data_IF_586142184985
#
_entry.id   IF_586142184985
#
_cell.length_a   1.000
_cell.length_b   1.000
_cell.length_c   1.000
_cell.angle_alpha   90.00
_cell.angle_beta   90.00
_cell.angle_gamma   90.00
#
_symmetry.space_group_name_H-M   'P 1'
#
loop_
_entity.id
_entity.type
_entity.pdbx_description
1 polymer ?
#
# COMPACT_ATOMS: atom_id res chain seq x y z
N UNK A 1 17.58 0.58 -0.54
CA UNK A 1 17.34 -0.16 0.58
C UNK A 1 17.88 -2.08 0.25
N UNK A 2 18.52 -2.28 1.32
CA UNK A 2 19.00 -3.54 0.73
C UNK A 2 19.03 -4.36 1.69
N UNK A 3 19.11 -5.90 1.49
CA UNK A 3 19.21 -7.07 2.66
C UNK A 3 20.01 -7.86 1.93
N UNK A 4 21.51 -8.61 2.63
CA UNK A 4 22.18 -9.40 2.44
C UNK A 4 22.02 -10.48 3.30
N UNK A 5 22.19 -11.56 2.44
CA UNK A 5 22.42 -12.00 1.20
C UNK A 5 21.78 -11.42 -0.19
N UNK A 6 22.20 -10.65 -1.03
CA UNK A 6 21.55 -9.98 -2.38
C UNK A 6 21.47 -10.63 -3.53
N UNK A 7 20.36 -12.04 -3.46
CA UNK A 7 20.86 -13.23 -4.73
C UNK A 7 19.50 -12.67 -5.87
N UNK A 8 18.79 -11.72 -5.61
CA UNK A 8 18.12 -11.74 -6.66
C UNK A 8 18.36 -9.83 -6.76
N UNK A 9 17.36 -8.92 -7.91
CA UNK A 9 17.96 -7.91 -8.25
C UNK A 9 16.42 -7.12 -7.34
N UNK A 10 15.19 -7.71 -6.69
CA UNK A 10 14.28 -6.83 -5.73
C UNK A 10 14.70 -7.12 -4.36
N UNK A 11 16.24 -7.71 -3.93
CA UNK A 11 16.82 -7.12 -2.70
C UNK A 11 17.35 -6.45 -2.83
N UNK A 12 17.52 -5.55 -3.90
CA UNK A 12 18.20 -3.73 -4.01
C UNK A 12 17.05 -2.80 -4.70
N UNK A 13 16.48 -2.06 -3.76
CA UNK A 13 15.49 -1.20 -4.31
C UNK A 13 15.47 0.18 -3.81
N UNK A 14 14.91 1.38 -4.53
CA UNK A 14 14.77 2.05 -4.09
C UNK A 14 13.17 2.60 -3.47
N UNK A 15 13.36 2.96 -2.14
CA UNK A 15 12.27 3.79 -1.64
C UNK A 15 12.20 5.53 -1.36
N UNK A 16 10.85 5.70 -1.36
CA UNK A 16 11.00 7.16 -0.63
C UNK A 16 11.00 7.35 0.72
N UNK A 17 11.81 8.54 0.99
CA UNK A 17 12.41 8.29 2.31
C UNK A 17 10.99 9.33 2.77
N UNK A 18 10.66 8.84 4.50
CA UNK A 18 9.39 9.44 5.01
C UNK A 18 10.30 9.02 6.72
N UNK A 19 10.61 10.86 7.12
CA UNK A 19 11.08 11.06 8.59
C UNK A 19 9.98 10.95 9.29
N UNK A 20 10.14 9.87 10.91
CA UNK A 20 9.04 9.44 10.94
C UNK A 20 9.11 10.17 12.61
N UNK A 21 9.06 11.53 12.81
CA UNK A 21 9.75 12.50 13.61
C UNK A 21 9.13 12.24 15.26
N UNK A 22 7.83 11.72 14.95
CA UNK A 22 6.87 11.68 15.92
C UNK A 22 6.85 10.39 16.92
N UNK A 23 7.66 10.08 16.39
CA UNK A 23 7.81 8.29 17.38
C UNK A 23 9.23 8.80 18.33
N UNK A 24 8.84 7.87 19.49
CA UNK A 24 9.76 8.05 20.66
C UNK A 24 11.36 7.83 20.31
N UNK A 25 12.37 9.06 20.77
CA UNK A 25 14.00 8.49 20.41
C UNK A 25 14.04 6.78 20.30
N UNK A 26 13.73 6.47 21.11
CA UNK A 26 14.08 5.05 21.49
C UNK A 26 13.74 4.06 20.35
N UNK A 27 12.79 4.86 19.31
CA UNK A 27 12.32 3.62 18.13
C UNK A 27 13.52 3.92 16.96
N UNK A 28 15.01 3.50 17.31
CA UNK A 28 15.89 3.75 16.36
C UNK A 28 15.91 2.56 14.79
N UNK A 29 15.25 2.08 13.99
CA UNK A 29 14.43 1.21 13.00
C UNK A 29 14.07 1.27 11.93
N UNK A 30 14.67 1.22 11.12
CA UNK A 30 14.53 1.40 9.83
C UNK A 30 12.66 0.59 9.78
N UNK A 31 11.68 1.08 8.88
CA UNK A 31 10.37 0.92 8.94
C UNK A 31 10.38 0.55 7.42
N UNK A 32 9.45 -0.42 6.87
CA UNK A 32 8.85 -0.70 5.90
C UNK A 32 7.31 -1.14 5.77
N UNK A 33 6.64 -0.99 4.40
CA UNK A 33 5.52 -1.51 4.17
C UNK A 33 5.88 -2.97 4.22
N UNK A 34 4.95 -4.30 4.96
CA UNK A 34 4.98 -6.01 4.68
C UNK A 34 4.91 -6.14 3.22
N UNK A 35 4.08 -5.19 2.66
CA UNK A 35 4.51 -5.46 0.65
C UNK A 35 6.02 -5.96 -0.07
N UNK A 36 6.60 -5.44 0.91
CA UNK A 36 8.15 -5.33 0.43
C UNK A 36 9.08 -6.89 1.20
N UNK A 37 8.07 -7.57 2.22
CA UNK A 37 9.31 -8.38 3.05
C UNK A 37 9.50 -9.37 2.00
N UNK A 38 8.82 -9.84 1.18
CA UNK A 38 8.93 -11.25 -0.11
C UNK A 38 10.27 -10.59 -0.98
N UNK A 39 10.40 -9.48 -1.16
CA UNK A 39 10.95 -8.67 -1.93
C UNK A 39 12.80 -9.15 -1.12
N UNK A 40 12.78 -9.31 -0.14
CA UNK A 40 13.88 -8.82 0.92
C UNK A 40 14.07 -10.08 1.09
N UNK A 41 13.20 -11.38 1.17
CA UNK A 41 13.28 -12.14 2.12
C UNK A 41 13.28 -11.83 3.91
N UNK A 42 12.48 -11.15 3.97
CA UNK A 42 12.54 -10.26 5.53
C UNK A 42 11.42 -10.55 6.51
N UNK A 43 11.64 -10.72 7.83
CA UNK A 43 10.77 -11.28 8.39
C UNK A 43 10.44 -10.92 9.95
N UNK A 44 11.80 -9.84 9.87
CA UNK A 44 11.70 -9.05 11.13
C UNK A 44 11.82 -9.43 12.56
N UNK A 45 12.16 -10.21 12.29
CA UNK A 45 12.45 -11.35 13.67
C UNK A 45 14.28 -10.80 14.60
N UNK A 46 14.94 -9.62 13.88
CA UNK A 46 16.23 -9.24 14.48
C UNK A 46 16.71 -8.59 13.02
N UNK A 47 16.09 -8.98 11.53
CA UNK A 47 17.11 -8.79 10.37
C UNK A 47 17.53 -7.14 10.50
N UNK A 48 18.43 -7.03 10.01
CA UNK A 48 19.36 -5.42 9.46
C UNK A 48 19.62 -5.90 8.32
N UNK A 49 19.06 -4.17 7.10
CA UNK A 49 19.15 -3.60 6.17
C UNK A 49 19.80 -2.49 6.10
N UNK A 50 20.75 -2.75 4.47
CA UNK A 50 21.78 -1.74 4.46
C UNK A 50 20.41 -0.26 3.83
N UNK A 51 21.07 0.62 3.96
CA UNK A 51 20.52 2.50 3.45
C UNK A 51 21.71 2.79 2.77
N UNK A 52 21.23 2.99 1.45
CA UNK A 52 22.41 3.78 0.15
C UNK A 52 21.56 5.21 -0.02
N UNK A 53 22.51 6.47 0.02
CA UNK A 53 21.93 7.71 -0.21
C UNK A 53 22.24 7.92 -1.65
N UNK A 54 21.54 7.63 -2.65
CA UNK A 54 22.13 8.63 -3.92
C UNK A 54 22.51 10.05 -4.07
N UNK A 55 23.76 10.39 -4.33
CA UNK A 55 24.13 11.60 -4.32
C UNK A 55 23.87 12.32 -5.46
N UNK A 56 24.33 12.21 -6.47
CA UNK A 56 24.21 12.38 -8.13
C UNK A 56 22.95 12.56 -8.14
N UNK A 57 22.60 13.43 -9.30
CA UNK A 57 21.38 13.60 -9.82
C UNK A 57 21.27 12.38 -11.20
N UNK A 58 21.87 12.10 -11.64
CA UNK A 58 22.15 10.55 -12.40
C UNK A 58 21.60 9.35 -11.48
N UNK A 59 22.21 9.15 -10.25
CA UNK A 59 22.04 7.93 -9.54
C UNK A 59 20.62 8.29 -8.80
N UNK A 60 20.06 9.45 -8.66
CA UNK A 60 19.02 9.71 -8.33
C UNK A 60 17.86 9.63 -9.29
N UNK A 61 18.01 10.01 -10.22
CA UNK A 61 16.90 9.80 -11.93
C UNK A 61 16.56 8.13 -11.72
N UNK A 62 17.93 7.38 -11.53
CA UNK A 62 18.05 5.75 -12.16
C UNK A 62 17.37 5.37 -10.62
N UNK A 63 17.44 5.50 -9.72
CA UNK A 63 16.86 5.37 -8.00
C UNK A 63 15.05 5.83 -8.33
N UNK A 64 14.17 6.81 -8.58
CA UNK A 64 13.41 6.94 -9.12
C UNK A 64 12.52 6.45 -10.45
N UNK A 65 13.29 5.89 -11.61
CA UNK A 65 13.18 5.20 -12.71
C UNK A 65 13.43 4.34 -12.83
N UNK A 66 14.13 3.73 -12.20
CA UNK A 66 14.93 2.31 -12.91
C UNK A 66 14.37 1.13 -11.83
N UNK A 67 15.03 1.84 -10.24
CA UNK A 67 15.03 0.27 -9.88
C UNK A 67 13.96 0.94 -8.03
N UNK A 68 13.25 1.93 -8.18
CA UNK A 68 12.06 2.08 -7.60
C UNK A 68 11.37 1.23 -7.20
N UNK A 69 10.59 1.06 -6.20
CA UNK A 69 10.29 -0.32 -5.53
C UNK A 69 9.02 -0.37 -6.28
N UNK A 70 7.64 0.19 -6.86
CA UNK A 70 6.88 -0.07 -8.06
C UNK A 70 7.21 -0.39 -9.32
N UNK A 71 8.06 -0.08 -9.72
CA UNK A 71 8.55 -0.31 -11.32
C UNK A 71 9.34 -2.12 -10.74
N UNK A 72 9.17 -2.53 -8.94
CA UNK A 72 9.89 -3.81 -9.35
C UNK A 72 8.52 -4.63 -8.83
N UNK A 73 7.77 -4.89 -9.58
CA UNK A 73 6.03 -5.38 -8.71
C UNK A 73 6.15 -7.27 -9.05
N UNK A 74 7.00 -7.11 -10.42
CA UNK A 74 7.00 -8.20 -11.05
C UNK A 74 8.27 -9.49 -10.24
N UNK A 75 8.63 -10.50 -10.57
CA UNK A 75 9.38 -11.66 -10.41
C UNK A 75 10.49 -11.39 -12.04
N UNK A 76 11.49 -11.23 -12.33
CA UNK A 76 11.96 -11.48 -13.56
C UNK A 76 11.69 -12.69 -13.98
N UNK A 77 12.02 -13.93 -13.34
CA UNK A 77 12.40 -14.96 -13.69
C UNK A 77 11.03 -15.76 -14.28
N UNK A 78 9.70 -15.44 -14.11
CA UNK A 78 8.45 -16.11 -14.15
C UNK A 78 7.70 -14.85 -14.68
N UNK A 79 7.77 -13.66 -13.98
CA UNK A 79 6.91 -12.77 -14.31
C UNK A 79 5.85 -12.84 -13.33
N UNK A 80 5.99 -13.63 -12.34
CA UNK A 80 4.90 -13.47 -11.15
C UNK A 80 4.71 -12.73 -10.21
N UNK A 81 3.97 -11.86 -9.59
CA UNK A 81 3.93 -10.69 -8.62
C UNK A 81 4.62 -10.59 -7.29
N UNK A 82 5.46 -10.49 -7.22
CA UNK A 82 6.56 -10.12 -5.58
C UNK A 82 6.11 -9.70 -4.47
N UNK A 83 5.41 -8.45 -5.24
CA UNK A 83 4.69 -7.51 -3.87
C UNK A 83 2.83 -8.09 -3.58
N UNK A 84 3.03 -8.30 -2.32
CA UNK A 84 1.63 -8.71 -1.98
C UNK A 84 1.61 -8.66 -0.85
N UNK A 85 -0.07 -8.28 0.16
CA UNK A 85 -0.53 -8.09 1.20
C UNK A 85 -0.57 -9.40 1.81
N UNK A 86 -0.16 -9.47 3.02
CA UNK A 86 0.16 -10.98 3.97
C UNK A 86 -0.72 -10.73 5.19
N UNK A 87 -0.28 -11.70 5.94
CA UNK A 87 -1.06 -11.81 6.93
C UNK A 87 -2.20 -12.01 7.58
N UNK A 88 -2.42 -10.66 8.91
CA UNK A 88 -3.50 -9.93 8.83
C UNK A 88 -4.11 -8.91 7.62
N UNK A 89 -3.80 -8.91 6.91
CA UNK A 89 -4.60 -8.50 5.85
C UNK A 89 -5.16 -9.61 4.93
N UNK A 90 -4.67 -10.46 4.89
CA UNK A 90 -5.08 -11.55 4.10
C UNK A 90 -6.57 -12.31 4.77
N UNK A 91 -6.67 -12.28 6.24
CA UNK A 91 -7.31 -12.25 7.15
C UNK A 91 -8.65 -11.41 7.30
N UNK A 92 -8.18 -10.08 7.16
CA UNK A 92 -9.25 -8.80 7.32
C UNK A 92 -9.83 -8.85 6.19
N UNK A 93 -8.99 -9.27 4.89
CA UNK A 93 -9.80 -9.68 3.73
C UNK A 93 -11.12 -10.51 3.82
N UNK A 94 -10.44 -11.76 4.28
CA UNK A 94 -11.42 -12.83 3.96
C UNK A 94 -12.91 -12.16 5.03
N UNK A 95 -12.09 -12.40 6.45
CA UNK A 95 -13.53 -11.15 7.24
C UNK A 95 -14.47 -10.17 6.63
N UNK A 96 -13.62 -9.24 6.05
CA UNK A 96 -14.42 -7.66 5.08
C UNK A 96 -15.14 -8.99 3.83
N UNK A 97 -15.08 -9.99 3.43
CA UNK A 97 -15.64 -10.58 2.13
C UNK A 97 -16.76 -11.27 2.19
N UNK A 98 -16.48 -11.77 3.68
CA UNK A 98 -17.70 -12.99 4.27
C UNK A 98 -19.26 -12.40 4.09
N UNK A 99 -20.44 -13.26 3.57
CA UNK A 99 -21.41 -12.72 3.22
C UNK A 99 -22.40 -12.14 4.25
N UNK A 100 -22.34 -12.43 5.22
CA UNK A 100 -22.87 -12.51 6.77
C UNK A 100 -22.33 -10.49 7.66
N UNK A 101 -20.77 -10.12 6.74
CA UNK A 101 -20.61 -9.16 6.76
C UNK A 101 -20.83 -7.81 6.71
N UNK A 102 -22.18 -7.23 7.45
CA UNK A 102 -22.90 -5.94 7.06
C UNK A 102 -22.29 -5.12 8.20
N UNK A 103 -21.89 -3.54 7.39
CA UNK A 103 -21.11 -2.13 7.59
C UNK A 103 -22.06 -1.22 7.74
N UNK A 104 -22.43 -0.46 9.23
CA UNK A 104 -22.96 0.57 9.01
C UNK A 104 -22.19 1.86 8.36
N UNK A 105 -22.88 2.83 7.90
CA UNK A 105 -22.55 3.93 7.32
C UNK A 105 -21.82 5.14 8.01
N UNK A 106 -21.68 4.84 9.42
CA UNK A 106 -20.53 5.66 9.96
C UNK A 106 -18.93 4.54 9.72
N UNK A 107 -19.29 3.22 9.95
CA UNK A 107 -18.41 2.73 9.99
C UNK A 107 -17.70 2.64 8.65
N UNK A 108 -18.58 2.81 7.33
CA UNK A 108 -18.25 2.81 6.09
C UNK A 108 -17.45 3.88 5.88
N UNK A 109 -17.56 5.08 6.31
CA UNK A 109 -17.28 6.06 6.45
C UNK A 109 -15.73 6.56 7.18
N UNK A 110 -15.84 5.99 8.07
CA UNK A 110 -14.03 5.45 8.84
C UNK A 110 -13.07 4.64 8.22
N UNK A 111 -13.97 3.51 6.93
CA UNK A 111 -12.69 2.74 6.72
C UNK A 111 -12.63 3.39 5.21
N UNK A 112 -13.31 4.07 4.82
CA UNK A 112 -12.92 4.91 3.26
C UNK A 112 -11.89 6.14 4.04
N UNK A 113 -11.74 6.35 5.25
CA UNK A 113 -11.01 7.87 5.05
C UNK A 113 -9.79 7.55 4.94
N UNK A 114 -9.22 6.70 5.23
CA UNK A 114 -7.52 6.61 4.55
C UNK A 114 -7.26 6.64 3.34
N UNK A 115 -8.49 5.67 2.26
CA UNK A 115 -7.97 5.58 1.06
C UNK A 115 -8.67 6.68 0.37
N UNK A 116 -9.42 7.82 0.92
CA UNK A 116 -9.82 9.25 0.81
C UNK A 116 -8.54 9.54 0.91
N UNK A 117 -8.40 9.77 1.97
CA UNK A 117 -7.19 10.36 2.72
C UNK A 117 -5.39 10.80 1.70
N UNK A 118 -5.27 9.35 0.61
CA UNK A 118 -4.63 9.27 -0.10
C UNK A 118 -4.75 9.54 -1.67
N UNK A 119 -6.28 9.72 -1.89
CA UNK A 119 -6.17 10.29 -3.07
C UNK A 119 -6.87 11.52 -3.09
N UNK A 120 -6.95 12.14 -2.34
CA UNK A 120 -7.05 13.80 -1.83
C UNK A 120 -6.21 14.96 -2.27
N UNK A 121 -5.99 14.93 -3.38
CA UNK A 121 -4.69 16.10 -4.22
C UNK A 121 -5.83 16.29 -4.62
N UNK A 122 -5.55 18.20 -4.56
CA UNK A 122 -6.42 18.81 -5.62
C UNK A 122 -8.22 19.25 -5.27
N UNK A 123 -8.92 19.62 -5.81
CA UNK A 123 -10.20 20.36 -5.24
C UNK A 123 -10.95 19.45 -4.43
N UNK A 124 -12.00 19.54 -3.60
CA UNK A 124 -12.98 19.27 -2.41
C UNK A 124 -13.90 18.67 -3.77
N UNK A 125 -13.72 17.21 -3.83
CA UNK A 125 -14.63 16.16 -4.61
C UNK A 125 -15.54 15.87 -3.67
N UNK A 126 -16.85 15.46 -4.46
CA UNK A 126 -17.91 15.37 -3.60
C UNK A 126 -18.13 13.94 -3.59
N UNK A 127 -18.27 12.57 -3.23
CA UNK A 127 -17.87 11.40 -2.96
C UNK A 127 -19.29 10.92 -2.91
N UNK A 128 -19.89 10.33 -3.58
CA UNK A 128 -20.91 9.34 -3.18
C UNK A 128 -21.04 8.00 -2.80
N UNK A 129 -21.65 7.70 -1.67
CA UNK A 129 -21.57 6.49 -1.06
C UNK A 129 -21.93 5.93 -2.24
N UNK A 130 -21.83 4.41 -2.52
CA UNK A 130 -22.50 3.34 -3.16
C UNK A 130 -23.78 3.36 -2.59
N UNK A 131 -25.34 2.47 -3.60
CA UNK A 131 -26.45 2.38 -2.64
C UNK A 131 -26.32 1.15 -1.53
N UNK A 132 -26.93 1.35 -0.18
CA UNK A 132 -26.71 0.15 0.71
C UNK A 132 -27.27 -1.30 -0.31
N UNK A 133 -26.54 -2.25 0.48
CA UNK A 133 -27.13 -3.51 0.05
C UNK A 133 -28.44 -3.77 1.12
N UNK A 134 -28.64 -3.49 2.39
CA UNK A 134 -29.94 -3.77 2.77
C UNK A 134 -30.20 -2.02 2.94
N UNK A 135 -31.61 -1.73 2.31
CA UNK A 135 -32.12 -0.67 3.09
C UNK A 135 -32.84 -0.32 4.28
N UNK A 136 -33.88 -1.90 4.27
CA UNK A 136 -34.56 -2.12 5.26
C UNK A 136 -34.13 -3.14 6.62
N UNK A 137 -34.75 -3.14 7.80
CA UNK A 137 -34.68 -1.75 8.23
C UNK A 137 -33.85 -0.90 8.85
N UNK A 138 -32.63 -0.92 8.95
CA UNK A 138 -31.71 0.18 8.68
C UNK A 138 -30.41 -0.02 7.51
N UNK A 139 -30.12 0.86 6.86
CA UNK A 139 -29.55 1.31 6.08
C UNK A 139 -27.43 -0.15 6.29
N UNK A 140 -27.55 -0.71 5.58
CA UNK A 140 -26.44 -1.66 5.43
C UNK A 140 -25.49 -1.94 4.31
N UNK A 141 -24.12 -1.79 4.22
CA UNK A 141 -23.44 -1.93 3.17
C UNK A 141 -22.53 -3.83 3.56
N UNK A 142 -22.01 -3.91 2.23
CA UNK A 142 -21.32 -5.32 2.68
C UNK A 142 -20.07 -5.31 2.86
N UNK A 143 -19.00 -5.61 3.29
CA UNK A 143 -17.85 -5.66 3.37
C UNK A 143 -17.01 -5.60 1.89
N UNK A 144 -17.97 -6.51 1.04
CA UNK A 144 -17.21 -6.32 -0.43
C UNK A 144 -17.84 -5.27 -1.14
N UNK A 145 -18.54 -4.37 -0.68
CA UNK A 145 -19.26 -3.20 -1.50
C UNK A 145 -18.13 -2.03 -0.93
N UNK A 146 -17.31 -2.16 0.03
CA UNK A 146 -16.33 -1.04 1.10
C UNK A 146 -15.07 -1.43 0.11
N UNK A 147 -14.77 -2.81 -0.14
CA UNK A 147 -13.14 -3.09 -0.88
C UNK A 147 -13.57 -2.51 -2.43
N UNK A 148 -14.42 -3.40 -2.89
CA UNK A 148 -14.68 -2.65 -4.23
C UNK A 148 -14.98 -1.06 -4.79
N UNK A 149 -15.45 -0.03 -3.47
CA UNK A 149 -15.29 1.12 -4.45
C UNK A 149 -14.22 1.89 -3.40
N UNK A 150 -13.45 1.21 -2.39
CA UNK A 150 -11.87 1.48 -2.44
C UNK A 150 -10.86 1.30 -3.78
N UNK A 151 -10.84 0.33 -3.87
CA UNK A 151 -10.23 -0.01 -5.67
C UNK A 151 -10.52 1.24 -6.43
N UNK A 152 -11.96 1.21 -7.00
CA UNK A 152 -12.55 2.10 -7.78
C UNK A 152 -11.86 3.73 -7.24
N UNK A 153 -11.88 4.14 -6.45
CA UNK A 153 -11.47 4.95 -6.05
C UNK A 153 -10.11 5.53 -6.37
N UNK A 154 -9.40 4.31 -5.71
CA UNK A 154 -7.94 4.71 -6.48
C UNK A 154 -7.46 4.19 -7.75
N UNK A 155 -7.97 3.68 -8.29
CA UNK A 155 -8.39 3.44 -9.74
C UNK A 155 -8.49 4.36 -10.81
N UNK A 156 -9.18 4.96 -10.42
CA UNK A 156 -10.19 6.32 -10.85
C UNK A 156 -9.04 7.56 -10.55
N UNK A 157 -8.45 7.79 -9.12
CA UNK A 157 -7.03 8.26 -9.02
C UNK A 157 -6.06 8.72 -9.64
N UNK A 158 -5.46 7.30 -9.88
CA UNK A 158 -4.54 6.61 -10.72
C UNK A 158 -4.72 7.06 -12.44
N UNK A 159 -5.28 6.89 -12.74
CA UNK A 159 -6.42 7.14 -14.67
C UNK A 159 -6.19 8.43 -14.64
N UNK A 160 -6.72 9.00 -13.73
CA UNK A 160 -6.84 10.38 -14.06
C UNK A 160 -5.47 11.56 -13.72
N UNK A 161 -4.85 11.04 -12.47
CA UNK A 161 -3.27 11.75 -12.62
C UNK A 161 -2.52 10.68 -13.04
N UNK A 162 -1.97 11.06 -14.39
CA UNK A 162 -0.67 10.37 -15.13
C UNK A 162 0.05 10.28 -14.19
N UNK A 163 1.84 9.43 -14.65
CA UNK A 163 2.67 9.49 -13.66
C UNK A 163 3.42 10.89 -13.04
N UNK A 164 3.26 11.33 -11.81
CA UNK A 164 3.55 12.18 -11.74
C UNK A 164 4.81 12.24 -11.50
N UNK A 165 6.02 13.26 -12.36
CA UNK A 165 7.07 13.69 -12.79
C UNK A 165 7.82 13.58 -11.25
#
# INVERSE_FOLDING_TARGET
MNRQPTLHKPSMMAHEVRVLRHLPDSQQTIRMHYANCNSYNADFDGDEMNCHLPMGLVAKSESKHIVATPLQYMVPTDGSPIRGLIQDHVDAAVKMTQMDTFISRALMNQLLAPAIAAVSEGPPRLLRLPPPALLKPMERWTGKQVIAYTVDLVVQHCCTEGPKE
#
